data_IF_137634103512
#
_entry.id   IF_137634103512
#
_cell.length_a   1.000
_cell.length_b   1.000
_cell.length_c   1.000
_cell.angle_alpha   90.00
_cell.angle_beta   90.00
_cell.angle_gamma   90.00
#
_symmetry.space_group_name_H-M   'P 1'
#
loop_
_entity.id
_entity.type
_entity.pdbx_description
1 polymer ?
#
# COMPACT_ATOMS: atom_id res chain seq x y z
N UNK A 1 9.38 5.10 9.77
CA UNK A 1 8.79 6.10 9.06
C UNK A 1 8.65 5.75 7.50
N UNK A 2 9.82 6.12 7.14
CA UNK A 2 10.57 5.96 5.36
C UNK A 2 9.97 4.96 5.06
N UNK A 3 10.62 4.11 5.41
CA UNK A 3 10.26 2.00 4.84
C UNK A 3 8.89 1.87 4.66
N UNK A 4 8.07 2.84 5.06
CA UNK A 4 6.24 2.50 5.24
C UNK A 4 5.84 2.99 3.95
N UNK A 5 6.37 4.45 3.77
CA UNK A 5 5.83 5.23 2.69
C UNK A 5 6.31 4.52 1.42
N UNK A 6 7.62 4.28 1.25
CA UNK A 6 8.30 3.37 0.35
C UNK A 6 7.27 2.41 -0.19
N UNK A 7 7.04 1.45 0.85
CA UNK A 7 5.99 0.13 0.58
C UNK A 7 4.90 1.33 -0.27
N UNK A 8 3.81 1.97 0.24
CA UNK A 8 2.76 2.31 -0.25
C UNK A 8 3.44 2.93 -1.33
N UNK A 9 4.37 4.10 -2.06
CA UNK A 9 4.51 4.28 -3.05
C UNK A 9 4.60 3.28 -4.00
N UNK A 10 5.01 1.93 -3.61
CA UNK A 10 5.42 1.09 -4.03
C UNK A 10 4.04 0.41 -4.67
N UNK A 11 3.33 0.09 -3.92
CA UNK A 11 2.05 -0.33 -3.66
C UNK A 11 1.23 0.21 -4.85
N UNK A 12 0.94 1.65 -4.89
CA UNK A 12 0.24 1.99 -5.67
C UNK A 12 0.47 2.22 -6.81
N UNK A 13 2.33 2.12 -7.27
CA UNK A 13 2.83 2.58 -8.57
C UNK A 13 2.51 0.81 -9.15
N UNK A 14 3.24 0.09 -8.55
CA UNK A 14 2.88 -1.19 -9.05
C UNK A 14 1.33 -2.00 -9.30
N UNK A 15 0.42 -1.16 -8.54
CA UNK A 15 -0.78 -1.60 -8.95
C UNK A 15 -1.71 -0.69 -10.07
N UNK A 16 -0.68 0.33 -9.87
CA UNK A 16 -1.29 1.30 -11.86
C UNK A 16 -1.05 0.79 -12.33
N UNK A 17 0.86 0.40 -12.61
CA UNK A 17 1.24 -0.33 -13.86
C UNK A 17 0.20 -1.57 -14.33
N UNK A 18 -0.24 -2.27 -13.59
CA UNK A 18 -0.48 -3.96 -13.36
C UNK A 18 -2.05 -3.76 -14.05
N UNK A 19 -2.52 -2.66 -13.48
CA UNK A 19 -3.86 -2.53 -13.62
C UNK A 19 -3.54 -1.99 -15.08
N UNK A 20 -3.32 -0.82 -15.67
CA UNK A 20 -2.87 -0.20 -16.61
C UNK A 20 -2.73 -1.59 -18.08
N UNK A 21 -1.88 -2.68 -17.52
CA UNK A 21 -0.94 -3.49 -18.44
C UNK A 21 -1.93 -4.70 -18.53
N UNK A 22 -2.47 -4.83 -17.30
CA UNK A 22 -3.14 -6.36 -17.07
C UNK A 22 -4.84 -6.09 -16.30
N UNK A 23 -4.82 -5.00 -16.10
CA UNK A 23 -6.72 -5.14 -15.81
C UNK A 23 -7.22 -5.09 -16.59
N UNK A 24 -8.27 -6.00 -15.99
CA UNK A 24 -9.42 -6.79 -16.89
C UNK A 24 -9.19 -7.81 -18.26
N UNK A 25 -8.13 -8.00 -18.35
CA UNK A 25 -7.65 -9.24 -19.10
C UNK A 25 -8.08 -10.61 -18.41
N UNK A 26 -8.26 -10.88 -17.42
CA UNK A 26 -8.27 -12.05 -16.93
C UNK A 26 -9.73 -12.23 -16.34
N UNK A 27 -9.73 -11.27 -15.25
CA UNK A 27 -11.07 -10.91 -14.03
C UNK A 27 -11.52 -9.51 -14.69
N UNK A 28 -12.48 -9.63 -15.56
CA UNK A 28 -13.57 -8.55 -15.83
C UNK A 28 -14.23 -7.66 -15.17
N UNK A 29 -14.01 -8.26 -14.10
CA UNK A 29 -14.99 -7.92 -12.37
C UNK A 29 -14.08 -6.53 -12.07
N UNK A 30 -14.28 -5.32 -11.64
CA UNK A 30 -13.32 -4.38 -11.07
C UNK A 30 -13.16 -5.20 -9.58
N UNK A 31 -12.41 -4.69 -8.87
CA UNK A 31 -11.85 -5.13 -7.81
C UNK A 31 -13.18 -4.55 -6.57
N UNK A 32 -13.42 -3.10 -6.51
CA UNK A 32 -14.35 -2.27 -5.56
C UNK A 32 -15.20 -1.73 -6.68
N UNK A 33 -15.72 -1.56 -7.60
CA UNK A 33 -16.88 -1.48 -8.91
C UNK A 33 -17.88 -0.06 -8.31
N UNK A 34 -17.74 -0.44 -7.01
CA UNK A 34 -18.66 0.85 -6.21
C UNK A 34 -18.23 1.68 -5.01
N UNK A 35 -17.04 1.81 -5.07
CA UNK A 35 -16.08 2.48 -3.93
C UNK A 35 -14.90 3.02 -4.86
N UNK A 36 -14.04 2.19 -5.91
CA UNK A 36 -13.30 2.72 -6.48
C UNK A 36 -12.91 1.89 -7.59
N UNK A 37 -13.55 2.09 -8.82
CA UNK A 37 -14.45 1.39 -10.30
C UNK A 37 -13.33 1.75 -11.13
N UNK A 38 -11.87 1.96 -11.03
CA UNK A 38 -10.30 2.01 -11.69
C UNK A 38 -9.49 0.89 -11.14
N UNK A 39 -9.94 0.52 -9.94
CA UNK A 39 -9.11 -0.96 -9.56
C UNK A 39 -9.02 -2.21 -9.97
N UNK A 40 -8.52 -3.01 -10.47
CA UNK A 40 -8.50 -4.11 -10.96
C UNK A 40 -8.04 -5.46 -9.83
N UNK A 41 -8.88 -6.70 -10.16
CA UNK A 41 -7.93 -7.66 -9.33
C UNK A 41 -6.14 -7.62 -9.69
N UNK A 42 -5.93 -7.77 -11.50
CA UNK A 42 -4.62 -8.23 -11.96
C UNK A 42 -4.00 -7.05 -11.33
N UNK A 43 -4.57 -6.26 -11.00
CA UNK A 43 -3.46 -4.42 -10.56
C UNK A 43 -3.10 -5.04 -8.80
N UNK A 44 -4.16 -5.24 -8.11
CA UNK A 44 -4.14 -5.69 -6.88
C UNK A 44 -2.91 -7.04 -6.66
N UNK A 45 -3.10 -7.90 -7.47
CA UNK A 45 -2.41 -8.90 -7.46
C UNK A 45 -1.08 -8.73 -7.84
N UNK A 46 -0.85 -7.66 -8.95
CA UNK A 46 0.68 -7.45 -9.60
C UNK A 46 0.88 -6.30 -8.07
N UNK A 47 0.45 -5.76 -7.67
CA UNK A 47 0.87 -4.84 -6.53
C UNK A 47 1.78 -5.65 -5.49
N UNK A 48 1.07 -6.63 -4.76
CA UNK A 48 1.45 -7.60 -3.75
C UNK A 48 2.49 -8.09 -4.25
N UNK A 49 2.92 -9.01 -5.23
CA UNK A 49 3.74 -9.57 -6.34
C UNK A 49 5.12 -9.17 -5.87
N UNK A 50 5.18 -7.88 -6.66
CA UNK A 50 6.23 -7.01 -6.79
C UNK A 50 6.27 -5.93 -5.50
N UNK A 51 5.74 -5.63 -4.97
CA UNK A 51 5.99 -5.04 -3.39
C UNK A 51 6.96 -6.31 -2.21
N UNK A 52 6.32 -7.79 -2.60
CA UNK A 52 7.54 -8.67 -1.81
C UNK A 52 8.65 -8.52 -2.41
N UNK A 53 8.81 -8.34 -3.64
CA UNK A 53 9.96 -8.56 -3.77
C UNK A 53 10.71 -7.24 -3.28
N UNK A 54 10.17 -5.90 -3.90
CA UNK A 54 10.84 -5.09 -3.12
C UNK A 54 11.39 -4.82 -1.69
N UNK A 55 10.50 -5.68 -1.04
CA UNK A 55 10.55 -5.08 0.39
C UNK A 55 11.86 -6.17 0.83
N UNK A 56 11.99 -7.84 0.45
CA UNK A 56 12.82 -8.13 -0.10
C UNK A 56 14.21 -7.21 -0.09
N UNK A 57 14.32 -7.07 -1.46
CA UNK A 57 15.56 -6.68 -2.03
C UNK A 57 16.10 -5.11 -0.94
N UNK A 58 14.75 -4.55 -0.15
CA UNK A 58 14.99 -3.01 0.14
C UNK A 58 15.90 -4.01 1.58
N UNK A 59 15.32 -4.84 2.12
CA UNK A 59 15.27 -5.50 3.68
C UNK A 59 16.91 -5.69 3.49
N UNK A 60 17.30 -6.59 2.51
CA UNK A 60 18.78 -7.06 2.09
C UNK A 60 19.22 -6.33 2.42
N UNK A 61 18.71 -5.33 1.23
CA UNK A 61 19.58 -3.92 0.94
C UNK A 61 20.65 -3.29 2.23
N UNK A 62 19.62 -2.73 3.40
CA UNK A 62 19.44 -2.24 4.45
C UNK A 62 20.65 -3.08 4.98
N UNK A 63 20.17 -3.87 5.36
CA UNK A 63 20.92 -5.50 6.21
C UNK A 63 22.82 -5.28 6.44
N UNK A 64 23.15 -5.13 4.56
CA UNK A 64 24.01 -4.78 4.53
C UNK A 64 24.63 -3.31 4.67
N UNK A 65 23.87 -2.76 4.81
CA UNK A 65 24.38 -1.29 4.89
C UNK A 65 24.56 -0.54 6.08
N UNK A 66 23.40 -1.05 7.11
CA UNK A 66 23.47 -0.47 8.29
C UNK A 66 24.17 -1.72 9.62
N UNK A 67 25.23 -2.30 9.22
CA UNK A 67 25.86 -3.12 9.86
C UNK A 67 26.15 -2.55 11.84
N UNK A 68 26.04 -1.35 11.96
CA UNK A 68 26.22 -0.72 13.27
C UNK A 68 24.52 0.06 13.93
N UNK A 69 23.65 0.43 13.29
CA UNK A 69 22.93 1.23 13.13
C UNK A 69 21.54 -0.14 13.59
N UNK A 70 21.32 -0.45 14.55
CA UNK A 70 20.42 -1.22 15.84
C UNK A 70 18.90 -0.34 15.14
N UNK A 71 18.40 0.34 14.16
CA UNK A 71 17.27 0.93 14.18
C UNK A 71 16.30 0.61 13.06
N UNK A 72 16.82 -1.10 12.44
CA UNK A 72 15.69 -1.74 11.38
C UNK A 72 14.56 -1.82 12.22
N UNK A 73 13.32 -1.80 11.73
CA UNK A 73 11.77 -1.56 12.57
C UNK A 73 11.67 -3.07 12.29
N UNK A 74 12.49 -4.07 11.29
CA UNK A 74 12.53 -5.51 11.44
C UNK A 74 13.95 -6.15 11.92
N UNK A 75 13.70 -6.88 13.48
CA UNK A 75 15.48 -7.30 13.49
C UNK A 75 15.94 -8.86 13.35
N UNK A 76 14.18 -9.07 12.52
CA UNK A 76 14.10 -11.01 12.35
C UNK A 76 14.23 -11.13 11.14
N UNK A 77 14.55 -11.86 10.21
CA UNK A 77 14.07 -12.18 9.06
C UNK A 77 12.35 -12.75 8.78
N UNK A 78 12.19 -13.70 10.16
CA UNK A 78 10.75 -13.63 10.69
C UNK A 78 9.89 -12.10 10.29
N UNK A 79 10.51 -11.53 10.65
CA UNK A 79 9.46 -10.26 10.59
C UNK A 79 9.28 -9.54 9.39
N UNK A 80 10.19 -9.70 8.70
CA UNK A 80 10.42 -9.27 7.40
C UNK A 80 9.64 -9.88 6.24
N UNK A 81 9.52 -10.97 6.68
CA UNK A 81 8.78 -11.70 5.81
C UNK A 81 7.29 -12.10 6.16
N UNK A 82 7.61 -11.44 7.19
CA UNK A 82 5.61 -11.30 7.88
C UNK A 82 5.08 -9.86 7.00
N UNK A 83 5.92 -8.74 7.09
CA UNK A 83 5.65 -7.65 6.64
C UNK A 83 5.74 -7.98 5.05
N UNK A 84 6.56 -8.46 4.61
CA UNK A 84 6.13 -8.68 3.21
C UNK A 84 4.70 -9.09 2.82
N UNK A 85 4.20 -9.70 2.92
CA UNK A 85 3.02 -10.29 3.04
C UNK A 85 2.15 -9.87 2.73
N UNK A 86 2.19 -9.21 4.38
CA UNK A 86 0.62 -8.41 5.53
C UNK A 86 0.48 -7.27 4.86
N UNK A 87 1.69 -6.15 4.80
CA UNK A 87 1.64 -4.56 4.45
C UNK A 87 0.99 -4.56 3.21
N UNK A 88 1.35 -5.08 2.05
CA UNK A 88 0.91 -4.57 0.84
C UNK A 88 -0.92 -4.80 0.81
N UNK A 89 -1.51 -6.20 1.11
CA UNK A 89 -2.28 -5.93 1.05
C UNK A 89 -3.45 -5.27 1.95
N UNK A 90 -2.97 -4.91 3.26
CA UNK A 90 -3.36 -4.00 4.24
C UNK A 90 -3.51 -2.56 3.69
N UNK A 91 -2.27 -2.01 2.68
CA UNK A 91 -2.13 -0.93 2.02
C UNK A 91 -3.70 -0.51 0.95
N UNK A 92 -3.82 -2.13 0.84
CA UNK A 92 -4.59 -1.97 -0.69
C UNK A 92 -5.92 -2.13 -0.25
N UNK A 93 -6.37 -2.46 0.70
CA UNK A 93 -7.70 -2.61 1.71
C UNK A 93 -7.41 -1.44 2.50
N UNK A 94 -6.85 -0.17 3.10
CA UNK A 94 -6.53 0.86 3.77
C UNK A 94 -7.16 1.79 2.46
N UNK A 95 -6.47 2.05 1.75
CA UNK A 95 -7.04 2.97 0.10
C UNK A 95 -8.68 2.71 -0.08
N UNK A 96 -9.15 1.33 -0.01
CA UNK A 96 -10.27 0.92 -0.37
C UNK A 96 -11.44 1.56 1.32
N UNK A 97 -11.21 1.61 2.08
CA UNK A 97 -11.43 1.82 3.33
C UNK A 97 -11.78 3.69 3.15
N UNK A 98 -10.61 4.24 2.85
CA UNK A 98 -10.73 5.58 2.75
C UNK A 98 -11.66 5.82 1.41
N UNK A 99 -11.10 5.45 0.36
CA UNK A 99 -12.49 5.37 -0.50
C UNK A 99 -13.79 5.01 0.03
N UNK A 100 -14.32 4.31 0.59
CA UNK A 100 -15.58 3.85 0.79
C UNK A 100 -15.99 4.91 1.73
N UNK A 101 -15.57 5.66 2.87
CA UNK A 101 -15.60 6.84 3.56
C UNK A 101 -16.03 8.08 2.97
N UNK A 102 -15.15 8.55 2.00
CA UNK A 102 -15.86 9.71 0.61
C UNK A 102 -16.92 9.04 0.14
N UNK A 103 -16.96 8.35 -0.36
CA UNK A 103 -18.86 7.65 -0.85
C UNK A 103 -19.61 7.72 -0.05
N UNK A 104 -19.23 7.38 1.28
CA UNK A 104 -20.15 7.53 2.45
C UNK A 104 -20.67 8.99 3.02
N UNK A 105 -19.88 9.87 2.63
CA UNK A 105 -19.75 10.98 2.88
C UNK A 105 -20.35 12.01 1.27
N UNK A 106 -20.83 11.16 0.47
CA UNK A 106 -21.11 11.93 -1.45
C UNK A 106 -19.71 12.56 -1.55
N UNK A 107 -18.60 12.66 -1.00
CA UNK A 107 -17.86 13.48 -1.80
C UNK A 107 -16.73 12.23 -2.24
N UNK A 108 -15.47 12.72 -3.38
CA UNK A 108 -14.66 12.57 -3.86
C UNK A 108 -13.04 12.41 -3.36
N UNK A 109 -12.81 13.85 -2.96
CA UNK A 109 -11.11 13.95 -2.94
C UNK A 109 -11.90 14.91 -1.19
N UNK A 110 -11.07 14.59 -0.43
CA UNK A 110 -10.86 15.90 1.17
C UNK A 110 -11.22 16.93 1.02
N UNK A 111 -10.18 17.16 0.52
CA UNK A 111 -10.11 18.27 -0.33
C UNK A 111 -9.92 19.06 -1.60
N UNK A 112 -9.65 20.24 -2.74
CA UNK A 112 -9.42 20.70 -3.29
C UNK A 112 -8.00 21.37 -3.53
N UNK A 113 -7.29 21.71 -2.81
CA UNK A 113 -6.00 22.14 -2.52
C UNK A 113 -5.16 21.68 -3.40
N UNK A 114 -4.81 20.72 -3.56
CA UNK A 114 -4.00 20.47 -5.21
C UNK A 114 -4.44 20.97 -6.22
N UNK A 115 -4.85 21.88 -6.99
CA UNK A 115 -5.46 21.72 -8.45
C UNK A 115 -5.20 20.93 -9.60
N UNK A 116 -6.26 19.88 -9.45
CA UNK A 116 -6.25 19.05 -10.46
C UNK A 116 -6.05 17.56 -9.82
N UNK A 117 -5.28 17.48 -8.97
CA UNK A 117 -4.74 16.51 -7.79
C UNK A 117 -5.42 16.03 -6.92
N UNK A 118 -6.93 16.64 -6.16
CA UNK A 118 -7.64 16.45 -4.86
C UNK A 118 -6.75 17.07 -3.88
N UNK A 119 -7.02 16.45 -2.52
CA UNK A 119 -6.63 17.05 -1.10
C UNK A 119 -4.91 16.52 -1.11
N UNK A 120 -4.47 16.81 -0.19
CA UNK A 120 -3.31 16.63 0.42
C UNK A 120 -3.23 15.01 1.10
N UNK A 121 -4.62 15.41 2.16
CA UNK A 121 -5.10 13.99 2.90
C UNK A 121 -5.13 12.83 1.73
N UNK A 122 -5.77 12.65 0.41
CA UNK A 122 -5.90 11.56 0.13
C UNK A 122 -4.58 11.11 -0.77
N UNK A 123 -3.43 11.43 -0.48
CA UNK A 123 -1.98 11.06 -0.53
C UNK A 123 -1.72 10.22 0.50
N UNK A 124 -2.63 10.66 1.71
CA UNK A 124 -1.78 9.77 2.95
C UNK A 124 -2.88 8.81 3.76
N UNK A 125 -3.67 8.62 2.65
CA UNK A 125 -4.94 7.64 2.83
C UNK A 125 -3.93 5.85 3.24
N UNK A 126 -3.54 5.69 2.11
CA UNK A 126 -2.92 3.84 2.26
C UNK A 126 -1.41 4.17 3.44
N UNK A 127 -1.07 4.93 3.38
CA UNK A 127 -0.24 5.69 4.80
C UNK A 127 -0.57 5.54 6.02
N UNK A 128 -1.32 6.12 5.92
CA UNK A 128 -2.32 6.08 7.59
C UNK A 128 -3.13 5.39 7.40
N UNK A 129 -3.70 4.28 6.95
CA UNK A 129 -3.71 3.29 7.33
C UNK A 129 -2.97 1.64 7.33
N UNK A 130 -1.53 1.63 6.62
CA UNK A 130 -0.69 0.91 6.98
C UNK A 130 0.17 1.12 8.10
N UNK A 131 -0.03 2.66 8.85
CA UNK A 131 0.42 3.13 10.35
C UNK A 131 -0.63 2.47 11.24
N UNK A 132 -1.47 2.69 11.02
CA UNK A 132 -2.70 2.09 12.19
C UNK A 132 -2.21 0.28 12.45
N UNK A 133 -2.55 -0.37 11.13
CA UNK A 133 -2.84 -1.52 11.46
C UNK A 133 -1.12 -2.39 11.51
N UNK A 134 -0.11 -1.56 11.33
CA UNK A 134 1.44 -2.10 11.70
C UNK A 134 1.57 -1.66 13.29
N UNK A 135 1.00 -0.57 13.62
CA UNK A 135 0.93 -0.49 15.21
C UNK A 135 -0.11 -1.41 15.93
N UNK A 136 -1.09 -1.56 15.53
CA UNK A 136 -2.05 -2.80 15.99
C UNK A 136 -1.01 -4.44 15.93
N UNK A 137 -0.45 -4.62 14.67
CA UNK A 137 -0.02 -5.84 14.65
C UNK A 137 1.42 -5.71 15.99
N UNK A 138 2.42 -4.64 15.70
CA UNK A 138 2.88 -4.67 17.11
C UNK A 138 2.31 -4.54 18.56
N UNK A 139 1.43 -3.94 18.65
CA UNK A 139 0.73 -3.95 19.93
C UNK A 139 0.33 -5.67 20.43
N UNK A 140 0.01 -6.29 19.63
CA UNK A 140 -0.12 -7.80 19.71
C UNK A 140 0.52 -8.65 19.78
N UNK A 141 1.77 -8.86 19.14
CA UNK A 141 3.00 -9.06 19.66
C UNK A 141 4.31 -8.84 20.73
#
# INVERSE_FOLDING_TARGET
>A
MLFLELIVIFVDTCGYFGGKFFGKKIIKKNLAPKISPKKTWEGAFFSVTLSIVAIFIFGYAMYFWTKETSTLIFDNIIQCVLAAFVLPPLAICGDLWFSALKRNFKIKDFSNLINGHGGIMDRFDSAASISIWLILIIAFI
#
